data_IF_812158235448
#
_entry.id   IF_812158235448
#
_cell.length_a   1.000
_cell.length_b   1.000
_cell.length_c   1.000
_cell.angle_alpha   90.00
_cell.angle_beta   90.00
_cell.angle_gamma   90.00
#
_symmetry.space_group_name_H-M   'P 1'
#
loop_
_entity.id
_entity.type
_entity.pdbx_description
1 polymer ?
#
# COMPACT_ATOMS: atom_id res chain seq x y z
N UNK A 1 0.08 -13.44 0.60
CA UNK A 1 -0.84 -12.06 0.47
C UNK A 1 -0.34 -11.18 -0.51
N UNK A 2 -1.44 -11.09 -1.24
CA UNK A 2 -1.17 -10.08 -2.62
C UNK A 2 -1.42 -8.53 -2.03
N UNK A 3 -0.36 -7.63 -1.81
CA UNK A 3 -0.29 -6.36 -1.75
C UNK A 3 -1.06 -5.41 -3.22
N UNK A 4 -1.59 -4.16 -2.94
CA UNK A 4 -1.72 -3.64 -4.15
C UNK A 4 -1.14 -2.09 -3.98
N UNK A 5 0.32 -2.08 -2.99
CA UNK A 5 0.66 -1.02 -2.28
C UNK A 5 1.52 -0.17 -4.38
N UNK A 6 2.28 -1.07 -4.64
CA UNK A 6 2.60 -0.06 -5.81
C UNK A 6 1.80 0.08 -7.15
N UNK A 7 0.56 -0.36 -6.81
CA UNK A 7 -0.76 0.08 -7.92
C UNK A 7 -1.25 1.50 -7.03
N UNK A 8 -1.27 1.50 -5.83
CA UNK A 8 -2.18 3.10 -5.57
C UNK A 8 -1.16 3.34 -5.58
N UNK A 9 0.41 3.68 -5.33
CA UNK A 9 1.49 4.84 -4.99
C UNK A 9 1.92 5.30 -6.56
N UNK A 10 1.32 4.40 -7.80
CA UNK A 10 1.81 4.66 -8.82
C UNK A 10 0.19 5.73 -9.57
N UNK A 11 -0.80 5.54 -8.82
CA UNK A 11 -2.20 5.80 -9.29
C UNK A 11 -2.52 6.91 -9.78
N UNK A 12 -1.45 8.09 -9.47
CA UNK A 12 -1.32 9.75 -10.30
C UNK A 12 -0.61 9.40 -10.81
N UNK A 13 -0.19 10.48 -11.95
CA UNK A 13 0.51 10.54 -13.14
C UNK A 13 1.39 11.53 -12.73
N UNK A 14 0.75 13.22 -12.09
CA UNK A 14 1.55 14.17 -11.55
C UNK A 14 2.32 14.12 -10.19
N UNK A 15 1.63 12.96 -9.05
CA UNK A 15 1.93 12.84 -8.03
C UNK A 15 2.24 11.36 -7.17
N UNK A 16 3.08 11.28 -7.76
CA UNK A 16 3.70 9.79 -7.17
C UNK A 16 3.94 9.41 -5.88
N UNK A 17 3.55 8.68 -4.92
CA UNK A 17 4.47 8.63 -4.03
C UNK A 17 5.04 7.31 -4.38
N UNK A 18 6.24 7.50 -3.42
CA UNK A 18 7.91 7.39 -3.49
C UNK A 18 7.48 5.84 -2.56
N UNK A 19 8.88 5.33 -2.67
CA UNK A 19 8.83 4.09 -1.42
C UNK A 19 9.54 4.39 -0.26
N UNK A 20 10.41 5.49 -0.79
CA UNK A 20 10.93 6.58 0.07
C UNK A 20 9.86 7.68 0.83
N UNK A 21 9.13 7.84 -0.33
CA UNK A 21 7.98 8.60 1.52
C UNK A 21 7.36 7.77 2.10
N UNK A 22 7.22 6.88 1.72
CA UNK A 22 6.48 5.74 2.42
C UNK A 22 7.37 5.41 3.59
N UNK A 23 8.30 4.93 3.39
CA UNK A 23 10.02 4.29 4.17
C UNK A 23 9.66 5.46 5.40
N UNK A 24 9.89 7.07 4.95
CA UNK A 24 9.85 8.35 6.17
C UNK A 24 9.02 8.24 6.66
N UNK A 25 7.22 8.04 6.44
CA UNK A 25 6.30 7.78 7.12
C UNK A 25 6.35 6.99 8.33
N UNK A 26 6.45 5.57 7.69
CA UNK A 26 6.61 4.47 8.36
C UNK A 26 7.84 4.00 9.58
N UNK A 27 8.86 4.52 9.25
CA UNK A 27 9.91 4.42 9.88
C UNK A 27 10.31 3.30 9.03
N UNK A 28 11.53 3.19 8.36
CA UNK A 28 12.49 2.20 7.90
C UNK A 28 12.68 2.86 6.54
N UNK A 29 13.41 1.65 5.68
CA UNK A 29 14.08 1.72 4.77
C UNK A 29 13.09 1.51 3.06
N UNK A 30 13.64 2.10 2.24
CA UNK A 30 13.44 2.22 0.62
C UNK A 30 13.38 0.44 0.70
N UNK A 31 14.13 -0.19 0.72
CA UNK A 31 14.10 -1.61 0.66
C UNK A 31 13.16 -2.86 1.33
N UNK A 32 12.82 -2.01 2.31
CA UNK A 32 11.73 -2.56 3.29
C UNK A 32 10.32 -2.46 2.31
N UNK A 33 10.11 -1.31 2.02
CA UNK A 33 8.60 -0.77 1.31
C UNK A 33 8.70 -2.06 0.18
N UNK A 34 10.04 -2.08 -0.98
CA UNK A 34 10.33 -2.87 -2.03
C UNK A 34 10.35 -4.47 -1.80
N UNK A 35 10.34 -4.80 -0.61
CA UNK A 35 9.92 -6.12 -0.04
C UNK A 35 8.70 -6.64 0.16
N UNK A 36 8.11 -5.66 0.61
CA UNK A 36 6.57 -5.42 0.52
C UNK A 36 5.84 -5.61 -0.58
N UNK A 37 6.06 -5.00 -1.44
CA UNK A 37 5.88 -4.50 -2.75
C UNK A 37 6.25 -6.21 -4.05
N UNK A 38 7.09 -6.77 -3.24
CA UNK A 38 7.21 -8.15 -3.90
C UNK A 38 6.99 -8.83 -3.41
N UNK A 39 6.47 -8.76 -2.32
CA UNK A 39 5.78 -9.82 -1.48
C UNK A 39 6.66 -10.76 -0.56
N UNK A 40 7.92 -10.43 -0.89
CA UNK A 40 9.02 -11.13 0.17
C UNK A 40 9.39 -11.17 1.08
N UNK A 41 8.60 -9.78 2.18
CA UNK A 41 8.97 -9.83 3.78
C UNK A 41 6.61 -9.44 3.77
N UNK A 42 6.76 -10.26 4.90
CA UNK A 42 5.04 -10.28 5.34
C UNK A 42 5.01 -8.63 6.25
N UNK A 43 3.63 -7.77 5.48
CA UNK A 43 3.51 -6.96 6.32
C UNK A 43 3.05 -7.05 7.67
N UNK A 44 3.42 -5.81 8.37
CA UNK A 44 2.95 -6.21 9.27
C UNK A 44 1.57 -5.26 9.91
N UNK A 45 0.97 -5.37 10.77
CA UNK A 45 -0.79 -4.49 10.97
C UNK A 45 -0.45 -3.07 11.00
N UNK A 46 0.39 -2.74 11.87
CA UNK A 46 1.64 -1.40 12.08
C UNK A 46 1.53 -0.73 10.98
N UNK A 47 2.73 -1.29 9.93
CA UNK A 47 2.84 -1.07 8.71
C UNK A 47 1.88 -0.81 8.10
N UNK A 48 1.10 -1.66 7.64
CA UNK A 48 -0.43 -1.69 6.61
C UNK A 48 -0.76 -0.36 6.85
N UNK A 49 -1.33 -0.05 8.45
CA UNK A 49 -1.84 1.06 8.84
C UNK A 49 -1.15 2.33 8.28
N UNK A 50 -0.26 2.32 8.46
CA UNK A 50 0.91 3.70 8.21
C UNK A 50 1.28 3.63 6.17
N UNK A 51 1.37 2.55 5.74
CA UNK A 51 1.53 2.62 4.55
C UNK A 51 -0.05 3.34 4.37
N UNK A 52 -1.56 2.94 4.82
CA UNK A 52 -2.87 3.95 3.88
C UNK A 52 -2.44 4.96 4.47
N UNK A 53 -2.54 5.67 5.91
CA UNK A 53 -2.23 6.91 5.97
C UNK A 53 -1.03 7.64 5.09
N UNK A 54 0.06 6.98 4.73
CA UNK A 54 0.55 7.66 3.96
C UNK A 54 0.15 8.21 2.46
N UNK A 55 -0.53 7.04 1.98
CA UNK A 55 -1.26 7.05 0.58
C UNK A 55 -2.22 8.43 0.95
N UNK A 56 -3.44 7.87 2.10
CA UNK A 56 -4.08 8.80 2.14
C UNK A 56 -3.67 10.26 2.65
N UNK A 57 -2.65 11.00 3.00
CA UNK A 57 -1.78 11.82 2.91
C UNK A 57 -1.53 12.78 1.74
N UNK A 58 -1.21 11.80 0.68
CA UNK A 58 -1.09 11.98 -0.67
C UNK A 58 -2.46 12.26 -1.62
N UNK A 59 -3.35 12.46 -0.71
CA UNK A 59 -5.02 12.45 -1.22
C UNK A 59 -5.60 11.08 -2.38
N UNK A 60 -4.32 10.26 -2.10
CA UNK A 60 -5.28 8.73 -2.80
C UNK A 60 -6.18 8.53 -1.68
N UNK A 61 -7.75 8.14 -2.27
CA UNK A 61 -8.70 7.28 -1.38
C UNK A 61 -8.32 5.74 -1.39
N UNK A 62 -7.81 5.50 -0.31
CA UNK A 62 -8.04 4.55 0.12
C UNK A 62 -8.26 3.17 1.16
N UNK A 63 -7.86 2.33 1.26
CA UNK A 63 -8.47 1.92 2.72
C UNK A 63 -7.30 0.38 3.30
N UNK A 64 -7.54 -0.12 4.56
CA UNK A 64 -6.52 -1.30 4.36
C UNK A 64 -7.15 -2.38 3.34
N UNK A 65 -8.24 -2.56 2.84
CA UNK A 65 -8.76 -3.69 2.37
C UNK A 65 -8.68 -3.58 1.10
N UNK A 66 -8.77 -2.06 0.12
CA UNK A 66 -7.92 -2.23 -0.85
C UNK A 66 -7.00 -2.27 -1.23
N UNK A 67 -5.95 -1.56 -0.38
CA UNK A 67 -4.80 -1.97 -0.40
C UNK A 67 -3.89 -3.10 0.00
N UNK A 68 -4.63 -3.90 0.75
CA UNK A 68 -4.49 -5.60 1.48
C UNK A 68 -5.20 -6.33 1.07
N UNK A 69 -6.19 -6.84 0.01
CA UNK A 69 -6.84 -7.14 -0.37
C UNK A 69 -7.16 -8.57 0.68
N UNK A 70 -8.14 -9.34 1.20
CA UNK A 70 -8.21 -10.70 2.23
C UNK A 70 -8.74 -11.42 0.47
N UNK A 71 -7.78 -12.60 0.76
CA UNK A 71 -8.06 -13.71 -0.97
C UNK A 71 -9.51 -14.22 -0.97
N UNK A 72 -10.26 -13.88 0.45
CA UNK A 72 -11.19 -14.65 0.69
C UNK A 72 -12.47 -13.84 0.40
N UNK A 73 -12.36 -12.17 0.53
CA UNK A 73 -13.58 -11.56 -0.20
C UNK A 73 -13.11 -10.95 -1.68
N UNK A 74 -13.80 -11.80 -2.62
CA UNK A 74 -13.86 -11.39 -3.92
C UNK A 74 -15.00 -10.23 -4.21
N UNK A 75 -15.23 -9.47 -4.48
CA UNK A 75 -15.69 -8.45 -4.47
C UNK A 75 -16.90 -8.89 -5.98
N UNK A 76 -18.46 -9.37 -5.49
CA UNK A 76 -20.04 -9.84 -6.43
C UNK A 76 -19.96 -8.29 -6.64
N UNK A 77 -19.60 -7.88 -7.55
CA UNK A 77 -20.09 -6.95 -7.95
C UNK A 77 -21.03 -7.51 -9.28
N UNK A 78 -21.87 -7.71 -9.04
CA UNK A 78 -22.94 -8.24 -10.34
C UNK A 78 -24.02 -7.04 -10.78
N UNK A 79 -23.37 -6.67 -11.90
CA UNK A 79 -24.08 -5.98 -12.84
C UNK A 79 -24.12 -7.20 -14.33
#
# INVERSE_FOLDING_TARGET
MKNKIKHFRNSREDMKVTQQDIANYIGGTKSRISNYEMGKRKVTLDDARGIVGCLKSFGIECCLDTVFPNSKFKEEVQQ
#
